data_IF_655916272351
#
_entry.id   IF_655916272351
#
_cell.length_a   1.000
_cell.length_b   1.000
_cell.length_c   1.000
_cell.angle_alpha   90.00
_cell.angle_beta   90.00
_cell.angle_gamma   90.00
#
_symmetry.space_group_name_H-M   'P 1'
#
loop_
_entity.id
_entity.type
_entity.pdbx_description
1 polymer ?
#
# COMPACT_ATOMS: atom_id res chain seq x y z
N UNK A 1 -7.05 -18.63 -9.92
CA UNK A 1 -5.97 -18.47 -10.82
C UNK A 1 -4.77 -17.70 -9.41
N UNK A 2 -3.15 -18.80 -9.30
CA UNK A 2 -2.93 -18.06 -7.76
C UNK A 2 -1.67 -17.23 -8.69
N UNK A 3 -1.09 -16.44 -8.14
CA UNK A 3 -0.40 -15.60 -9.27
C UNK A 3 1.08 -16.48 -8.40
N UNK A 4 1.61 -17.07 -9.18
CA UNK A 4 2.75 -17.84 -8.49
C UNK A 4 3.68 -17.12 -9.49
N UNK A 5 4.57 -16.44 -8.52
CA UNK A 5 5.81 -16.04 -8.76
C UNK A 5 6.83 -16.69 -9.42
N UNK A 6 7.74 -16.45 -10.85
CA UNK A 6 8.89 -17.77 -11.49
C UNK A 6 9.07 -18.77 -10.78
N UNK A 7 9.14 -19.63 -10.75
CA UNK A 7 10.05 -20.78 -10.51
C UNK A 7 9.87 -21.40 -9.30
N UNK A 8 7.95 -21.93 -9.18
CA UNK A 8 7.80 -23.02 -7.80
C UNK A 8 8.33 -22.61 -6.46
N UNK A 9 9.26 -21.66 -6.20
CA UNK A 9 10.27 -21.26 -5.20
C UNK A 9 8.63 -20.66 -3.99
N UNK A 10 8.64 -21.27 -2.79
CA UNK A 10 8.26 -21.14 -1.58
C UNK A 10 8.63 -20.01 -1.31
N UNK A 11 7.90 -18.78 -1.51
CA UNK A 11 8.23 -17.33 -0.95
C UNK A 11 8.46 -17.65 0.67
N UNK A 12 9.25 -17.92 1.30
CA UNK A 12 9.51 -18.25 2.84
C UNK A 12 9.79 -16.71 3.23
N UNK A 13 9.83 -15.62 2.99
CA UNK A 13 10.12 -14.52 2.96
C UNK A 13 8.86 -13.54 2.23
N UNK A 14 7.92 -12.39 2.91
CA UNK A 14 7.60 -11.97 1.96
C UNK A 14 5.54 -12.30 2.80
N UNK A 15 4.58 -11.57 2.02
CA UNK A 15 3.45 -11.85 2.11
C UNK A 15 2.72 -12.64 1.07
N UNK A 16 2.23 -13.81 1.81
CA UNK A 16 1.56 -14.91 0.56
C UNK A 16 0.16 -14.70 1.68
N UNK A 17 -1.00 -14.68 0.76
CA UNK A 17 -2.33 -15.01 0.65
C UNK A 17 -2.82 -15.99 -0.01
N UNK A 18 -3.61 -16.64 0.79
CA UNK A 18 -4.32 -18.15 -0.12
C UNK A 18 -5.99 -17.89 0.42
N UNK A 19 -6.65 -18.13 -0.52
CA UNK A 19 -7.86 -18.47 -0.25
C UNK A 19 -8.85 -17.43 -0.09
N UNK A 20 -8.49 -16.00 0.88
CA UNK A 20 -8.76 -14.91 1.21
C UNK A 20 -10.33 -14.92 0.81
N UNK A 21 -11.27 -14.52 1.62
CA UNK A 21 -12.83 -14.42 1.81
C UNK A 21 -13.77 -13.99 2.73
N UNK A 22 -14.30 -13.23 1.94
CA UNK A 22 -15.04 -12.06 3.19
C UNK A 22 -16.54 -11.93 2.49
N UNK A 23 -17.63 -12.11 3.09
CA UNK A 23 -19.12 -11.38 3.12
C UNK A 23 -19.31 -10.91 4.24
N UNK A 24 -20.33 -10.14 4.00
CA UNK A 24 -21.40 -9.37 4.20
C UNK A 24 -22.40 -9.53 4.09
N UNK A 25 -23.45 -10.11 4.91
CA UNK A 25 -24.75 -10.52 4.86
C UNK A 25 -24.49 -11.39 3.85
N UNK A 26 -25.41 -11.19 3.10
CA UNK A 26 -25.83 -11.86 1.09
C UNK A 26 -24.60 -11.46 0.43
N UNK A 27 -24.04 -10.50 0.60
CA UNK A 27 -22.86 -10.04 -0.23
C UNK A 27 -21.31 -10.65 0.10
N UNK A 28 -20.38 -11.27 -1.27
CA UNK A 28 -19.97 -11.41 -1.27
C UNK A 28 -18.58 -11.06 -1.84
N UNK A 29 -17.80 -9.81 -0.63
CA UNK A 29 -17.23 -8.93 -0.86
C UNK A 29 -15.70 -9.38 -1.94
N UNK A 30 -14.96 -10.53 -1.13
CA UNK A 30 -14.08 -11.08 -1.35
C UNK A 30 -14.30 -12.73 -1.79
N UNK A 31 -13.68 -12.99 -2.97
CA UNK A 31 -13.95 -14.63 -3.12
C UNK A 31 -12.93 -15.51 -3.47
N UNK A 32 -12.41 -16.03 -2.47
CA UNK A 32 -10.88 -16.95 -3.19
C UNK A 32 -9.74 -16.01 -3.66
N UNK A 33 -9.55 -14.90 -3.05
CA UNK A 33 -8.52 -13.92 -3.71
C UNK A 33 -7.04 -14.83 -3.27
N UNK A 34 -6.20 -15.06 -3.61
CA UNK A 34 -5.06 -15.62 -3.48
C UNK A 34 -3.47 -15.02 -4.73
N UNK A 35 -2.47 -14.04 -3.60
CA UNK A 35 -1.65 -13.59 -4.02
C UNK A 35 -0.43 -13.93 -3.25
N UNK A 36 0.90 -13.96 -3.68
CA UNK A 36 2.14 -14.05 -3.36
C UNK A 36 2.90 -12.14 -2.89
N UNK A 37 3.55 -11.63 -2.19
CA UNK A 37 4.21 -10.40 -2.38
C UNK A 37 5.46 -10.44 -1.82
N UNK A 38 6.82 -10.81 -2.43
CA UNK A 38 8.14 -10.97 -2.11
C UNK A 38 8.86 -9.50 -1.75
N UNK A 39 9.19 -9.29 -0.93
CA UNK A 39 10.08 -8.38 0.00
C UNK A 39 11.20 -7.56 -1.20
N UNK A 40 10.80 -5.99 -1.41
CA UNK A 40 11.20 -5.37 -2.39
C UNK A 40 10.16 -5.18 -3.78
N UNK A 41 9.38 -6.71 -3.61
CA UNK A 41 8.44 -6.41 -5.25
C UNK A 41 7.28 -5.24 -4.67
N UNK A 42 7.11 -4.91 -5.47
CA UNK A 42 5.28 -4.25 -6.06
C UNK A 42 4.52 -4.47 -7.08
N UNK A 43 3.44 -4.65 -6.37
CA UNK A 43 1.99 -6.06 -6.52
C UNK A 43 1.07 -4.47 -6.73
N UNK A 44 0.44 -4.20 -8.07
CA UNK A 44 -1.25 -3.84 -7.94
C UNK A 44 -2.20 -4.43 -8.32
N UNK A 45 -3.49 -3.68 -7.36
CA UNK A 45 -4.68 -4.49 -7.40
C UNK A 45 -5.59 -3.66 -7.99
N UNK A 46 -6.49 -3.92 -9.31
CA UNK A 46 -6.68 -2.75 -10.25
C UNK A 46 -8.01 -3.54 -10.04
N UNK A 47 -9.56 -2.98 -10.46
CA UNK A 47 -10.65 -2.80 -10.74
C UNK A 47 -11.59 -1.82 -10.13
N UNK A 48 -12.43 -1.93 -10.70
CA UNK A 48 -14.00 -1.04 -10.88
C UNK A 48 -14.09 -0.61 -9.58
N UNK A 49 -14.92 0.32 -8.75
CA UNK A 49 -15.51 0.47 -7.48
C UNK A 49 -16.41 -0.93 -6.94
N UNK A 50 -15.90 -1.35 -5.52
CA UNK A 50 -16.62 -2.73 -5.22
C UNK A 50 -16.42 -4.17 -5.90
N UNK A 51 -14.78 -3.81 -6.54
CA UNK A 51 -14.75 -4.90 -7.04
C UNK A 51 -14.06 -5.93 -6.06
N UNK A 52 -13.77 -5.48 -4.47
CA UNK A 52 -13.40 -5.99 -3.54
C UNK A 52 -11.83 -5.47 -3.04
N UNK A 53 -11.03 -4.57 -3.88
CA UNK A 53 -10.06 -4.05 -3.57
C UNK A 53 -9.12 -3.87 -2.45
N UNK A 54 -10.39 -2.53 -1.61
CA UNK A 54 -10.25 -2.08 -0.48
C UNK A 54 -10.75 -2.85 1.11
N UNK A 55 -11.94 -4.46 0.69
CA UNK A 55 -11.62 -5.09 1.55
C UNK A 55 -10.72 -5.95 1.87
N UNK A 56 -10.01 -6.42 0.25
CA UNK A 56 -8.71 -7.15 0.32
C UNK A 56 -7.40 -6.57 1.58
N UNK A 57 -7.87 -5.44 1.03
CA UNK A 57 -6.43 -4.71 1.84
C UNK A 57 -6.50 -4.30 3.03
N UNK A 58 -7.82 -4.17 3.85
CA UNK A 58 -8.40 -3.80 4.85
C UNK A 58 -8.18 -5.46 5.28
N UNK A 59 -8.07 -6.56 5.13
CA UNK A 59 -7.96 -7.76 5.69
C UNK A 59 -6.62 -7.80 6.27
N UNK A 60 -5.61 -7.32 5.32
CA UNK A 60 -4.10 -7.96 5.44
C UNK A 60 -4.00 -6.52 6.68
N UNK A 61 -4.28 -5.66 6.50
CA UNK A 61 -3.70 -4.71 8.01
C UNK A 61 -4.72 -4.93 9.12
N UNK A 62 -5.37 -6.23 8.79
CA UNK A 62 -6.47 -6.07 10.15
C UNK A 62 -7.53 -5.14 10.38
N UNK A 63 -7.48 -4.86 10.16
CA UNK A 63 -9.31 -3.65 9.87
C UNK A 63 -10.01 -4.48 9.85
N UNK A 64 -10.01 -5.38 8.93
CA UNK A 64 -11.45 -6.35 8.58
C UNK A 64 -11.23 -7.97 9.24
N UNK A 65 -11.53 -8.47 9.63
CA UNK A 65 -11.00 -10.13 9.82
C UNK A 65 -11.86 -10.71 8.48
N UNK A 66 -11.09 -11.88 8.08
CA UNK A 66 -11.32 -12.58 7.11
C UNK A 66 -12.50 -13.45 7.42
N UNK A 67 -13.15 -14.03 6.52
CA UNK A 67 -14.10 -15.34 6.77
C UNK A 67 -13.54 -16.89 6.46
N UNK A 68 -13.03 -16.75 5.12
CA UNK A 68 -11.82 -17.76 5.20
C UNK A 68 -10.66 -17.54 4.37
N UNK A 69 -9.40 -18.74 4.78
CA UNK A 69 -8.38 -18.25 3.86
C UNK A 69 -7.45 -18.18 4.91
N UNK A 70 -6.23 -17.86 4.49
CA UNK A 70 -5.51 -17.45 5.22
C UNK A 70 -3.93 -15.82 4.37
N UNK A 71 -3.54 -15.61 5.76
CA UNK A 71 -2.76 -14.36 5.48
C UNK A 71 -1.45 -14.75 5.97
N UNK A 72 -0.23 -14.71 5.37
CA UNK A 72 1.25 -15.17 6.17
C UNK A 72 2.03 -13.85 5.91
N UNK A 73 2.93 -13.46 6.86
CA UNK A 73 3.87 -12.58 6.40
C UNK A 73 5.15 -13.22 6.93
N UNK A 74 6.41 -13.51 6.32
CA UNK A 74 7.22 -14.21 6.78
C UNK A 74 7.18 -15.34 7.55
N UNK A 75 6.27 -16.39 6.87
CA UNK A 75 5.79 -17.35 7.50
C UNK A 75 4.66 -17.48 8.67
N UNK A 76 4.51 -16.47 9.24
CA UNK A 76 3.83 -16.18 10.48
C UNK A 76 2.48 -16.00 9.87
N UNK A 77 1.38 -16.45 10.74
CA UNK A 77 -0.16 -16.50 10.58
C UNK A 77 -0.75 -15.59 11.16
N UNK A 78 -1.44 -14.70 10.21
CA UNK A 78 -2.24 -13.18 10.39
C UNK A 78 -3.67 -13.58 10.49
N UNK A 79 -4.25 -15.07 9.93
CA UNK A 79 -5.31 -14.71 9.34
C UNK A 79 -6.46 -14.93 11.09
N UNK A 80 -5.83 -14.90 12.12
CA UNK A 80 -6.10 -14.94 13.65
C UNK A 80 -6.09 -13.83 14.48
N UNK A 81 -6.97 -13.73 15.00
CA UNK A 81 -7.03 -12.31 16.28
C UNK A 81 -5.22 -12.29 16.70
N UNK A 82 -4.91 -10.90 17.35
CA UNK A 82 -3.46 -11.44 18.35
C UNK A 82 -3.98 -11.72 19.29
N UNK A 83 -2.78 -12.38 20.06
CA UNK A 83 -3.01 -12.28 21.20
C UNK A 83 -2.61 -12.02 22.45
N UNK A 84 -3.45 -10.35 22.36
CA UNK A 84 -3.24 -9.18 23.43
C UNK A 84 -2.25 -7.94 22.84
N UNK A 85 -1.99 -7.60 23.59
CA UNK A 85 -1.16 -5.57 23.11
C UNK A 85 -0.55 -5.82 22.35
N UNK A 86 0.48 -6.87 22.54
CA UNK A 86 2.39 -6.81 22.46
C UNK A 86 2.07 -7.48 20.89
N UNK A 87 1.38 -8.57 20.66
CA UNK A 87 1.28 -8.94 19.25
C UNK A 87 0.13 -8.30 18.29
N UNK A 88 -0.35 -7.10 18.65
CA UNK A 88 -1.31 -5.96 17.93
C UNK A 88 -0.21 -5.17 17.28
N UNK A 89 0.84 -4.99 18.39
CA UNK A 89 1.79 -3.19 18.30
C UNK A 89 2.71 -4.43 17.14
N UNK A 90 2.90 -5.58 17.37
CA UNK A 90 4.12 -6.02 16.65
C UNK A 90 3.64 -6.49 14.90
N UNK A 91 2.28 -6.86 14.84
CA UNK A 91 1.79 -6.62 13.43
C UNK A 91 1.20 -5.71 13.00
N UNK A 92 0.64 -4.57 13.78
CA UNK A 92 0.60 -2.99 13.52
C UNK A 92 1.92 -2.61 12.62
N UNK A 93 3.16 -3.04 13.18
CA UNK A 93 4.46 -2.66 12.44
C UNK A 93 4.69 -2.80 10.96
N UNK A 94 4.41 -4.34 11.19
CA UNK A 94 5.05 -5.40 10.21
C UNK A 94 4.14 -4.75 8.43
N UNK A 95 3.17 -4.38 8.74
CA UNK A 95 1.89 -4.24 7.42
C UNK A 95 1.47 -2.73 7.58
N UNK A 96 2.22 -1.48 6.83
CA UNK A 96 1.19 -0.06 7.07
C UNK A 96 0.69 0.33 6.43
N UNK A 97 -0.86 0.54 5.97
CA UNK A 97 -1.38 1.75 5.17
C UNK A 97 -1.15 2.79 5.09
N UNK A 98 -1.06 3.26 3.76
CA UNK A 98 -1.42 5.06 3.33
C UNK A 98 -2.91 4.70 2.98
N UNK A 99 -3.34 5.81 3.37
CA UNK A 99 -5.19 5.99 2.92
C UNK A 99 -5.33 6.45 2.15
N UNK A 100 -6.29 6.80 1.13
CA UNK A 100 -6.33 8.06 -0.33
C UNK A 100 -6.75 9.32 0.10
N UNK A 101 -7.32 9.39 1.42
CA UNK A 101 -7.54 10.75 2.30
C UNK A 101 -6.33 10.90 3.55
N UNK A 102 -5.45 11.58 3.14
CA UNK A 102 -4.57 11.86 4.13
C UNK A 102 -4.81 12.65 5.25
N UNK A 103 -6.00 13.31 5.33
CA UNK A 103 -7.06 13.81 6.36
C UNK A 103 -6.74 13.15 8.13
N UNK A 104 -7.60 11.78 7.04
CA UNK A 104 -8.17 10.64 7.87
C UNK A 104 -6.72 9.90 9.10
N UNK A 105 -5.64 10.08 8.59
CA UNK A 105 -4.68 10.03 9.28
C UNK A 105 -4.10 10.62 9.87
N UNK A 106 -4.07 12.11 10.04
CA UNK A 106 -3.39 12.94 10.43
C UNK A 106 -4.48 13.89 12.01
N UNK A 107 -4.15 14.09 13.00
CA UNK A 107 -5.11 14.30 13.75
C UNK A 107 -4.56 15.87 13.90
N UNK A 108 -5.27 16.75 13.16
CA UNK A 108 -5.55 18.28 13.02
C UNK A 108 -4.83 19.26 14.16
N UNK A 109 -4.83 18.72 15.22
CA UNK A 109 -4.35 20.07 16.61
C UNK A 109 -2.77 19.41 16.33
N UNK A 110 -2.32 18.68 16.50
CA UNK A 110 -0.82 18.24 16.40
C UNK A 110 0.05 18.56 15.37
N UNK A 111 1.65 19.27 15.94
CA UNK A 111 2.25 19.32 14.25
C UNK A 111 2.53 18.04 13.70
N UNK A 112 3.17 18.15 12.73
CA UNK A 112 3.42 17.45 11.81
C UNK A 112 4.84 16.75 12.68
N UNK A 113 5.91 16.71 13.28
CA UNK A 113 6.83 16.59 13.76
C UNK A 113 6.21 15.69 15.33
N UNK A 114 4.81 15.77 16.18
CA UNK A 114 4.52 15.69 17.05
C UNK A 114 3.60 14.64 16.70
N UNK A 115 3.32 13.86 15.16
CA UNK A 115 2.19 13.43 15.20
C UNK A 115 3.04 12.00 14.72
N UNK A 116 4.25 12.18 14.25
CA UNK A 116 5.95 10.97 14.36
C UNK A 116 6.45 10.90 15.39
N UNK A 117 6.29 11.86 16.26
CA UNK A 117 6.94 11.43 17.81
C UNK A 117 6.28 10.07 18.23
N UNK A 118 4.61 10.52 18.30
CA UNK A 118 3.46 9.82 18.78
C UNK A 118 3.90 8.49 18.26
N UNK A 119 3.95 8.42 16.87
CA UNK A 119 4.12 6.72 16.24
C UNK A 119 5.29 6.28 16.95
N UNK A 120 6.49 6.54 16.83
CA UNK A 120 8.07 6.39 17.23
C UNK A 120 7.81 6.26 18.47
N UNK A 121 7.11 6.83 19.75
CA UNK A 121 6.86 6.60 20.92
C UNK A 121 6.33 5.05 21.39
N UNK A 122 5.00 4.86 20.45
CA UNK A 122 4.43 3.88 20.63
C UNK A 122 4.89 2.54 20.25
N UNK A 123 5.61 2.76 19.16
CA UNK A 123 5.98 1.32 18.58
C UNK A 123 7.33 1.22 18.67
N UNK A 124 8.40 2.07 18.75
CA UNK A 124 9.51 2.02 19.54
C UNK A 124 10.43 2.29 20.77
N UNK A 125 11.53 1.41 21.29
CA UNK A 125 11.67 1.91 22.43
C UNK A 125 12.67 3.21 22.36
N UNK A 126 12.92 3.85 21.70
CA UNK A 126 13.75 5.59 21.35
C UNK A 126 13.74 6.10 22.90
N UNK A 127 14.63 6.87 23.26
CA UNK A 127 14.52 8.03 24.00
C UNK A 127 14.01 9.11 23.26
N UNK A 128 13.79 10.66 23.98
CA UNK A 128 13.27 11.51 23.16
C UNK A 128 14.04 12.17 22.04
N UNK A 129 15.38 12.09 22.52
CA UNK A 129 16.73 12.37 21.96
C UNK A 129 16.48 11.90 20.37
N UNK A 130 16.69 10.19 20.46
CA UNK A 130 16.68 9.80 19.43
C UNK A 130 15.31 9.67 18.36
N UNK A 131 14.18 9.85 19.50
CA UNK A 131 12.95 9.74 18.26
C UNK A 131 12.90 11.26 17.55
N UNK A 132 13.68 12.65 18.11
CA UNK A 132 13.95 13.56 17.54
C UNK A 132 14.57 13.48 16.38
N UNK A 133 15.98 13.05 16.57
CA UNK A 133 16.92 12.78 15.06
C UNK A 133 16.10 11.67 14.18
N UNK A 134 15.29 10.91 14.65
CA UNK A 134 14.44 9.94 13.27
C UNK A 134 13.25 10.74 13.21
N UNK A 135 13.02 11.51 13.91
CA UNK A 135 11.73 12.16 12.85
C UNK A 135 12.34 13.36 11.85
N UNK A 136 13.42 13.75 12.20
CA UNK A 136 13.92 14.52 10.99
C UNK A 136 13.98 13.54 9.83
N UNK A 137 14.98 12.44 10.10
CA UNK A 137 15.34 11.88 9.06
C UNK A 137 13.87 11.40 8.24
N UNK A 138 13.11 10.90 8.96
CA UNK A 138 11.54 10.62 7.74
C UNK A 138 11.45 12.09 7.17
N UNK A 139 11.08 12.97 7.56
CA UNK A 139 11.22 14.43 7.08
C UNK A 139 11.94 14.31 6.00
N UNK A 140 13.40 14.47 6.10
CA UNK A 140 14.35 14.27 4.65
C UNK A 140 13.82 13.00 4.01
N UNK A 141 13.62 12.06 4.43
CA UNK A 141 12.90 10.68 3.38
C UNK A 141 12.42 11.04 2.69
N UNK A 142 10.92 11.71 3.05
CA UNK A 142 9.87 12.50 2.29
C UNK A 142 10.23 13.91 1.33
N UNK A 143 11.35 14.38 1.62
CA UNK A 143 11.83 15.65 1.36
C UNK A 143 10.54 16.76 1.49
N UNK A 144 10.25 16.37 2.94
CA UNK A 144 10.09 18.23 4.02
C UNK A 144 10.79 18.24 5.11
N UNK A 145 11.09 19.67 5.24
CA UNK A 145 11.79 20.60 5.62
C UNK A 145 11.57 20.63 7.46
N UNK A 146 12.09 21.99 7.71
CA UNK A 146 12.02 22.22 9.52
C UNK A 146 10.71 22.93 9.61
N UNK A 147 10.44 23.81 8.43
CA UNK A 147 9.01 24.09 7.87
C UNK A 147 7.88 23.29 8.30
N UNK A 148 8.11 22.58 7.73
CA UNK A 148 7.20 21.55 7.21
C UNK A 148 7.10 20.50 8.95
N UNK A 149 7.85 20.54 9.36
CA UNK A 149 7.74 19.67 10.93
C UNK A 149 7.22 20.60 11.98
N UNK A 150 6.90 21.59 12.23
CA UNK A 150 6.42 22.62 12.96
C UNK A 150 4.83 23.01 12.70
N UNK A 151 4.77 23.02 10.84
CA UNK A 151 3.20 22.46 11.16
C UNK A 151 2.06 22.08 11.11
N UNK A 152 0.98 22.64 11.64
CA UNK A 152 -0.03 22.24 11.41
C UNK A 152 -0.61 21.30 10.29
N UNK A 153 -1.27 19.81 10.09
CA UNK A 153 -1.72 19.77 8.77
C UNK A 153 -3.00 20.47 8.36
N UNK A 154 -3.56 21.41 8.62
CA UNK A 154 -4.19 22.43 7.61
C UNK A 154 -3.58 23.47 6.98
N UNK A 155 -1.94 23.61 7.35
CA UNK A 155 -0.78 24.12 6.85
C UNK A 155 -0.43 23.84 5.85
N UNK A 156 -0.67 22.50 5.32
CA UNK A 156 0.23 21.79 4.79
C UNK A 156 -0.67 21.77 3.53
N UNK A 157 0.11 21.57 2.35
CA UNK A 157 -0.92 21.56 0.74
C UNK A 157 -1.16 20.02 0.62
N UNK A 158 -1.83 19.39 -0.28
CA UNK A 158 -2.53 18.08 -0.77
C UNK A 158 -0.80 17.09 -0.95
N UNK A 159 -0.11 17.47 -1.57
CA UNK A 159 0.77 16.65 -1.62
C UNK A 159 2.14 16.65 -0.35
N UNK A 160 1.89 17.34 0.76
CA UNK A 160 2.49 17.46 1.91
C UNK A 160 2.44 16.63 2.65
N UNK A 161 0.93 16.57 2.95
CA UNK A 161 -0.50 16.06 3.74
C UNK A 161 0.15 14.52 3.41
N UNK A 162 0.22 14.22 1.94
CA UNK A 162 0.83 12.72 1.66
C UNK A 162 2.02 12.64 2.11
N UNK A 163 3.15 13.17 1.49
CA UNK A 163 4.48 13.04 2.13
C UNK A 163 4.94 12.61 3.98
N UNK A 164 3.78 13.38 4.86
CA UNK A 164 3.96 12.80 5.73
C UNK A 164 3.03 11.87 6.15
N UNK A 165 2.00 11.60 5.74
CA UNK A 165 1.17 9.96 5.62
C UNK A 165 2.30 8.92 5.42
N UNK A 166 2.76 8.98 4.39
CA UNK A 166 3.64 8.41 3.99
C UNK A 166 4.93 8.15 4.81
N UNK A 167 5.24 9.34 5.54
CA UNK A 167 6.81 9.40 6.64
C UNK A 167 6.42 8.54 8.11
N UNK A 168 5.02 8.71 8.57
CA UNK A 168 4.29 8.33 9.23
C UNK A 168 3.92 6.77 9.00
N UNK A 169 3.51 6.18 8.14
CA UNK A 169 4.01 4.41 7.80
C UNK A 169 5.07 4.23 7.76
N UNK A 170 6.33 4.97 7.35
CA UNK A 170 7.21 4.38 7.20
C UNK A 170 8.43 4.50 8.72
N UNK A 171 7.58 5.06 9.74
CA UNK A 171 8.22 5.48 10.80
C UNK A 171 8.34 4.06 12.08
N UNK A 172 8.25 3.00 11.66
CA UNK A 172 7.71 1.85 11.97
C UNK A 172 8.55 0.90 11.54
N UNK A 173 9.01 1.43 10.17
CA UNK A 173 9.82 0.33 9.10
C UNK A 173 9.48 -1.22 8.80
N UNK A 174 8.16 -0.74 8.21
CA UNK A 174 7.42 -2.38 7.89
C UNK A 174 7.79 -3.27 6.48
N UNK A 175 7.28 -4.16 6.97
CA UNK A 175 8.20 -5.20 5.72
C UNK A 175 6.77 -4.77 4.39
N UNK A 176 5.59 -4.43 4.60
CA UNK A 176 5.07 -4.25 3.47
C UNK A 176 4.19 -2.80 3.94
N UNK A 177 4.17 -2.17 2.88
CA UNK A 177 3.35 -1.18 2.68
C UNK A 177 2.29 -0.89 1.61
N UNK A 178 0.39 -1.14 2.10
CA UNK A 178 -0.57 -0.92 1.23
C UNK A 178 -0.36 0.78 1.20
N UNK A 179 -0.39 0.86 -0.28
CA UNK A 179 -0.96 2.32 -0.65
C UNK A 179 -2.40 2.19 -1.35
N UNK A 180 -3.81 2.41 -0.83
CA UNK A 180 -4.96 2.40 -0.84
C UNK A 180 -5.35 3.83 -1.99
N UNK A 181 -5.18 4.06 -3.14
CA UNK A 181 -5.97 5.23 -4.02
C UNK A 181 -4.97 6.19 -3.28
N UNK A 182 -3.84 5.97 -2.86
CA UNK A 182 -2.58 6.89 -1.98
C UNK A 182 -2.41 8.22 -2.80
N UNK A 183 -2.38 8.19 -4.35
CA UNK A 183 -2.09 9.36 -5.08
C UNK A 183 -3.31 9.96 -6.12
N UNK A 184 -4.63 9.43 -5.68
CA UNK A 184 -5.43 9.50 -6.82
C UNK A 184 -6.28 10.98 -6.74
N UNK A 185 -5.95 11.47 -5.28
CA UNK A 185 -6.42 13.03 -5.17
C UNK A 185 -5.83 14.02 -5.22
N UNK A 186 -4.93 13.89 -6.13
CA UNK A 186 -3.53 14.39 -6.15
C UNK A 186 -3.27 14.96 -7.76
N UNK A 187 -2.44 16.46 -7.98
CA UNK A 187 -2.54 16.88 -9.48
C UNK A 187 -1.36 15.83 -10.55
N UNK A 188 -1.21 15.91 -11.29
CA UNK A 188 -0.82 14.43 -12.31
C UNK A 188 1.26 15.31 -11.96
N UNK A 189 1.17 16.40 -11.51
CA UNK A 189 2.59 16.42 -11.65
C UNK A 189 3.13 16.18 -9.91
N UNK A 190 2.15 16.05 -9.03
CA UNK A 190 2.15 15.97 -7.55
C UNK A 190 2.53 14.57 -7.42
N UNK A 191 1.68 13.88 -8.04
CA UNK A 191 1.31 12.60 -8.30
C UNK A 191 2.58 11.81 -8.61
N UNK A 192 3.44 12.15 -9.86
CA UNK A 192 4.60 11.88 -10.19
C UNK A 192 5.61 12.20 -9.70
N UNK A 193 5.56 13.34 -8.72
CA UNK A 193 6.60 13.08 -7.63
C UNK A 193 6.47 12.19 -6.37
N UNK A 194 5.14 12.17 -6.07
CA UNK A 194 4.82 10.90 -4.86
C UNK A 194 5.43 9.25 -5.49
N UNK A 195 5.09 8.71 -6.79
CA UNK A 195 5.56 7.44 -7.20
C UNK A 195 7.00 8.06 -7.36
N UNK A 196 7.76 8.40 -8.13
CA UNK A 196 9.27 8.70 -8.37
C UNK A 196 9.83 8.46 -6.52
N UNK A 197 9.31 9.32 -5.26
CA UNK A 197 9.75 9.05 -3.73
C UNK A 197 9.26 7.92 -3.31
N UNK A 198 8.03 7.34 -3.77
CA UNK A 198 7.93 6.01 -3.25
C UNK A 198 9.04 4.78 -4.41
N UNK A 199 9.03 4.76 -5.12
CA UNK A 199 9.71 4.15 -6.31
C UNK A 199 11.72 3.90 -5.30
N UNK A 200 12.02 5.51 -5.17
CA UNK A 200 13.22 5.70 -4.61
C UNK A 200 13.53 4.90 -3.28
N UNK A 201 12.41 5.21 -2.49
CA UNK A 201 12.17 4.85 -0.94
C UNK A 201 12.20 2.86 -1.33
N UNK A 202 11.99 2.13 -1.87
CA UNK A 202 11.55 1.15 -1.84
C UNK A 202 12.99 0.03 -2.52
N UNK A 203 13.37 0.89 -3.07
CA UNK A 203 15.33 -0.03 -3.40
C UNK A 203 15.80 0.44 -2.40
N UNK A 204 15.36 1.40 -1.92
CA UNK A 204 17.12 1.97 -0.46
C UNK A 204 16.33 0.71 0.36
N UNK A 205 14.94 0.68 0.52
CA UNK A 205 14.84 -0.01 2.23
C UNK A 205 14.06 -1.54 2.02
N UNK A 206 13.76 -2.24 0.54
CA UNK A 206 13.47 -3.21 -0.19
C UNK A 206 11.85 -3.83 0.45
N UNK A 207 10.90 -2.61 1.19
CA UNK A 207 9.75 -2.75 1.57
C UNK A 207 8.78 -3.34 0.51
N UNK A 208 8.39 -4.42 0.44
CA UNK A 208 7.44 -4.59 -0.26
C UNK A 208 5.86 -3.49 -0.79
N UNK A 209 5.71 -3.44 -1.81
CA UNK A 209 4.85 -2.25 -1.68
C UNK A 209 3.19 -3.06 -2.50
N UNK A 210 2.34 -2.83 -1.95
CA UNK A 210 0.34 -3.12 -2.73
C UNK A 210 -0.02 -2.24 -3.14
N UNK A 211 -0.14 -1.42 -3.82
CA UNK A 211 -1.02 -0.44 -4.90
C UNK A 211 -2.41 -0.93 -4.78
N UNK A 212 -3.45 -0.04 -4.83
CA UNK A 212 -4.54 0.03 -4.78
C UNK A 212 -4.61 0.62 -5.62
N UNK A 213 -5.48 0.61 -6.97
CA UNK A 213 -5.73 2.05 -7.69
C UNK A 213 -6.75 1.69 -8.75
N UNK A 214 -7.28 2.50 -9.43
CA UNK A 214 -8.04 2.40 -10.67
C UNK A 214 -7.30 3.21 -11.96
N UNK A 215 -6.45 3.89 -11.56
CA UNK A 215 -5.36 4.74 -12.78
C UNK A 215 -3.97 3.61 -13.14
N UNK A 216 -4.44 2.89 -14.33
CA UNK A 216 -3.50 1.84 -15.02
C UNK A 216 -2.29 2.55 -14.99
N UNK A 217 -1.96 4.12 -15.60
CA UNK A 217 -0.79 5.07 -15.65
C UNK A 217 0.17 4.80 -14.29
N UNK A 218 -0.54 4.66 -13.53
CA UNK A 218 0.27 4.62 -12.06
C UNK A 218 0.55 3.20 -12.36
N UNK A 219 -0.07 2.21 -12.27
CA UNK A 219 0.74 0.44 -12.42
C UNK A 219 1.61 0.61 -13.24
N UNK A 220 1.47 0.86 -14.82
CA UNK A 220 2.21 1.13 -15.45
C UNK A 220 3.90 1.57 -15.07
N UNK A 221 3.39 2.65 -14.12
CA UNK A 221 4.61 3.26 -13.52
C UNK A 221 5.87 2.72 -12.04
N UNK A 222 4.95 1.86 -11.63
CA UNK A 222 5.01 2.00 -10.12
C UNK A 222 5.21 0.04 -9.78
N UNK A 223 4.13 -0.57 -10.18
CA UNK A 223 4.12 -2.18 -10.30
C UNK A 223 4.94 -3.32 -11.39
N UNK A 224 5.56 -4.23 -10.63
CA UNK A 224 5.93 -5.03 -11.37
C UNK A 224 5.28 -5.87 -11.38
N UNK A 225 3.96 -6.19 -10.91
CA UNK A 225 2.78 -7.81 -11.14
C UNK A 225 1.52 -6.77 -10.53
N UNK A 226 0.74 -7.52 -11.92
CA UNK A 226 -0.95 -6.60 -11.37
C UNK A 226 -1.83 -7.67 -11.50
N UNK A 227 -2.90 -7.99 -10.56
CA UNK A 227 -3.72 -8.08 -10.24
C UNK A 227 -5.13 -7.65 -10.42
N UNK A 228 -5.85 -8.41 -11.86
CA UNK A 228 -7.37 -7.86 -12.12
C UNK A 228 -8.43 -8.36 -11.18
N UNK A 229 -9.25 -7.48 -9.80
CA UNK A 229 -10.39 -7.95 -9.85
C UNK A 229 -11.31 -7.76 -10.14
N UNK A 230 -12.26 -8.70 -10.34
CA UNK A 230 -13.53 -8.32 -10.45
C UNK A 230 -15.11 -8.95 -9.82
N UNK A 231 -15.36 -8.23 -8.79
CA UNK A 231 -16.93 -8.97 -7.90
C UNK A 231 -16.14 -9.72 -6.88
N UNK A 232 -15.27 -9.52 -6.50
CA UNK A 232 -14.79 -10.01 -5.45
C UNK A 232 -13.23 -11.25 -6.22
N UNK A 233 -13.35 -11.62 -7.03
CA UNK A 233 -12.67 -13.20 -7.28
C UNK A 233 -10.99 -12.10 -8.26
N UNK A 234 -10.11 -12.68 -8.57
CA UNK A 234 -9.29 -12.75 -9.26
C UNK A 234 -9.58 -12.73 -10.57
N UNK A 235 -9.70 -12.12 -11.78
CA UNK A 235 -9.74 -12.67 -13.37
C UNK A 235 -8.57 -12.62 -13.75
N UNK A 236 -7.69 -11.55 -13.85
CA UNK A 236 -6.50 -12.17 -14.68
C UNK A 236 -5.40 -11.46 -13.85
N UNK A 237 -4.04 -11.73 -13.42
CA UNK A 237 -2.92 -11.74 -13.03
C UNK A 237 -1.23 -11.79 -13.64
N UNK A 238 -0.48 -11.20 -13.42
CA UNK A 238 0.63 -11.51 -13.94
C UNK A 238 1.45 -10.31 -14.01
N UNK A 239 3.30 -10.33 -14.58
CA UNK A 239 3.39 -8.67 -15.03
C UNK A 239 2.97 -7.89 -15.61
N UNK A 240 3.53 -6.71 -15.12
CA UNK A 240 2.38 -5.91 -15.30
C UNK A 240 2.51 -5.14 -16.80
N UNK A 241 3.30 -5.57 -18.05
CA UNK A 241 3.84 -5.67 -19.37
C UNK A 241 2.40 -6.64 -20.07
N UNK A 242 2.69 -7.70 -19.13
CA UNK A 242 1.54 -8.87 -20.13
C UNK A 242 0.23 -8.43 -20.05
N UNK A 243 0.03 -8.24 -18.89
CA UNK A 243 -1.97 -7.96 -18.30
C UNK A 243 -1.97 -6.46 -18.77
N UNK A 244 -0.98 -5.33 -19.22
CA UNK A 244 -1.22 -3.94 -19.57
C UNK A 244 -1.27 -4.14 -21.24
N UNK A 245 -0.41 -5.01 -21.63
CA UNK A 245 -0.26 -4.24 -23.02
C UNK A 245 -0.83 -5.84 -23.93
N UNK A 246 -0.54 -7.26 -23.11
CA UNK A 246 -1.50 -8.05 -23.70
C UNK A 246 -2.34 -8.93 -23.15
N UNK A 247 -3.72 -8.27 -22.55
CA UNK A 247 -4.44 -8.60 -21.77
C UNK A 247 -5.20 -9.93 -22.27
N UNK A 248 -5.44 -11.23 -21.46
CA UNK A 248 -6.43 -12.04 -21.95
C UNK A 248 -8.26 -11.90 -21.50
N UNK A 249 -7.70 -11.75 -20.21
CA UNK A 249 -9.57 -11.70 -19.61
C UNK A 249 -10.18 -10.78 -20.81
N UNK A 250 -11.72 -10.66 -21.15
CA UNK A 250 -12.21 -9.61 -21.62
C UNK A 250 -12.29 -8.33 -20.70
N UNK A 251 -12.63 -8.66 -19.21
CA UNK A 251 -13.10 -7.57 -18.40
C UNK A 251 -11.43 -6.79 -18.62
N UNK A 252 -10.32 -7.27 -18.84
CA UNK A 252 -9.15 -6.45 -18.49
C UNK A 252 -9.28 -5.41 -19.31
N UNK A 253 -9.40 -5.68 -20.91
CA UNK A 253 -9.86 -5.14 -22.38
C UNK A 253 -10.54 -4.19 -21.52
N UNK A 254 -11.71 -4.23 -21.19
CA UNK A 254 -12.72 -3.45 -21.29
C UNK A 254 -11.98 -2.27 -19.82
N UNK A 255 -11.99 -2.83 -19.11
CA UNK A 255 -10.92 -1.86 -18.27
C UNK A 255 -10.13 -1.14 -18.86
N UNK A 256 -9.20 -1.38 -19.84
CA UNK A 256 -7.86 -0.89 -20.49
C UNK A 256 -8.85 0.39 -21.83
N UNK A 257 -10.22 -0.23 -21.72
CA UNK A 257 -10.66 0.82 -22.69
C UNK A 257 -11.43 1.49 -22.46
N UNK A 258 -11.36 1.76 -21.00
CA UNK A 258 -12.37 2.52 -20.49
C UNK A 258 -11.52 4.27 -20.07
N UNK A 259 -10.14 3.23 -20.03
CA UNK A 259 -9.20 4.64 -19.66
C UNK A 259 -8.94 5.51 -20.69
N UNK A 260 -9.45 6.91 -20.45
CA UNK A 260 -9.01 8.05 -21.62
C UNK A 260 -7.22 7.87 -21.82
N UNK A 261 -7.21 7.76 -23.25
CA UNK A 261 -5.69 7.50 -23.56
C UNK A 261 -5.12 9.37 -23.65
N UNK A 262 -5.00 9.42 -22.27
CA UNK A 262 -3.77 11.05 -22.26
C UNK A 262 -2.75 10.12 -22.64
N UNK A 263 -2.04 11.24 -23.20
CA UNK A 263 -0.69 11.35 -23.81
C UNK A 263 0.47 10.77 -22.60
N UNK A 264 1.34 9.59 -23.04
CA UNK A 264 1.88 9.28 -22.02
C UNK A 264 2.55 10.26 -21.07
N UNK A 265 2.87 10.07 -20.07
CA UNK A 265 4.67 10.30 -19.49
C UNK A 265 6.07 10.43 -20.08
N UNK A 266 6.40 11.78 -20.29
CA UNK A 266 7.86 11.67 -21.08
C UNK A 266 8.69 10.33 -20.54
N UNK A 267 8.97 9.34 -21.35
CA UNK A 267 9.90 8.49 -20.90
C UNK A 267 11.09 9.44 -20.24
N UNK A 268 11.54 8.53 -19.10
CA UNK A 268 12.82 8.76 -18.06
C UNK A 268 14.39 8.09 -19.25
N UNK A 269 14.65 9.52 -19.61
CA UNK A 269 15.84 9.62 -19.99
C UNK A 269 16.90 8.83 -18.86
#
# INVERSE_FOLDING_TARGET
>A
MTVSTKDGLVVENGLVVEGLRKQYGDHTAVDGVSFTLAPGASLAIVGESGSGKTTTVRMLVGLERPDGGTVRLNGRDRSTRPRGRAERLERAREIQMVFQDPYLSLDPRISVSGCLDEVLRLHTGLDATARATRVSELLDQVGLGTREASALPRGLSGGQRQRVAIARALAVEPRVLVLDEAVAALDVSIQAQILELLAAIRRDSGIGYLFVTHDLAVVRHIADEVMVLKSGQVVEAGTTSRVLDAPEHPYTRLLLDSVPRRGGFPAAH
#
